data_IF_342424685702
#
_entry.id   IF_342424685702
#
_cell.length_a   1.000
_cell.length_b   1.000
_cell.length_c   1.000
_cell.angle_alpha   90.00
_cell.angle_beta   90.00
_cell.angle_gamma   90.00
#
_symmetry.space_group_name_H-M   'P 1'
#
loop_
_entity.id
_entity.type
_entity.pdbx_description
1 polymer ?
#
# COMPACT_ATOMS: atom_id res chain seq x y z
N UNK A 1 2.81 -8.39 43.52
CA UNK A 1 3.27 -7.49 42.77
C UNK A 1 4.09 -8.45 41.52
N UNK A 2 4.03 -8.66 40.67
CA UNK A 2 4.85 -9.33 39.48
C UNK A 2 4.62 -8.35 37.97
N UNK A 3 5.50 -7.78 37.81
CA UNK A 3 5.46 -6.79 36.21
C UNK A 3 6.33 -8.01 34.77
N UNK A 4 5.08 -8.12 33.96
CA UNK A 4 6.32 -8.71 32.73
C UNK A 4 5.68 -8.03 31.48
N UNK A 5 6.85 -7.33 31.64
CA UNK A 5 7.07 -6.68 30.07
C UNK A 5 7.60 -7.77 29.02
N UNK A 6 6.66 -8.10 28.42
CA UNK A 6 6.96 -9.34 26.88
C UNK A 6 7.63 -8.04 25.31
N UNK A 7 8.76 -8.20 25.57
CA UNK A 7 9.70 -7.99 24.88
C UNK A 7 9.42 -8.29 23.50
N UNK A 8 8.96 -7.87 22.84
CA UNK A 8 9.06 -8.75 20.99
C UNK A 8 10.05 -7.60 20.72
N UNK A 9 10.98 -8.26 20.40
CA UNK A 9 12.25 -8.23 19.86
C UNK A 9 11.29 -9.87 18.84
N UNK A 10 10.89 -9.18 17.86
CA UNK A 10 10.16 -9.59 16.27
C UNK A 10 11.52 -10.70 15.49
N UNK A 11 11.80 -11.29 16.17
CA UNK A 11 12.67 -12.31 15.18
C UNK A 11 12.74 -12.95 13.79
N UNK A 12 13.90 -11.57 13.43
CA UNK A 12 13.51 -11.53 11.86
C UNK A 12 14.48 -12.95 11.29
N UNK A 13 13.60 -13.88 11.27
CA UNK A 13 14.57 -15.24 10.77
C UNK A 13 14.70 -15.14 9.29
N UNK A 14 15.86 -14.66 9.50
CA UNK A 14 17.12 -15.06 8.20
C UNK A 14 17.11 -16.65 7.96
N UNK A 15 16.45 -17.28 6.90
CA UNK A 15 16.95 -18.42 6.56
C UNK A 15 18.15 -18.35 6.26
N UNK A 16 19.22 -19.10 6.34
CA UNK A 16 20.35 -19.11 5.83
C UNK A 16 20.23 -19.79 5.18
N UNK A 17 20.49 -19.70 3.27
CA UNK A 17 20.94 -20.55 2.45
C UNK A 17 19.66 -20.15 1.39
N UNK A 18 20.16 -18.90 0.48
CA UNK A 18 20.28 -18.68 -1.31
C UNK A 18 20.82 -16.98 -1.31
N UNK A 19 21.54 -17.18 -1.94
CA UNK A 19 22.73 -15.81 -2.39
C UNK A 19 21.82 -14.54 -2.39
N UNK A 20 22.62 -13.81 -1.85
CA UNK A 20 22.08 -11.89 -1.29
C UNK A 20 21.84 -11.65 -2.61
N UNK A 21 19.92 -12.10 -3.06
CA UNK A 21 19.63 -10.80 -3.54
C UNK A 21 19.30 -9.53 -2.58
N UNK A 22 19.44 -8.15 -3.06
CA UNK A 22 19.11 -7.73 -1.93
C UNK A 22 17.83 -7.36 -1.47
N UNK A 23 17.33 -7.25 -0.01
CA UNK A 23 16.16 -7.74 -0.19
C UNK A 23 15.12 -6.10 -0.31
N UNK A 24 14.93 -6.31 -1.63
CA UNK A 24 14.11 -4.76 -2.04
C UNK A 24 13.22 -4.85 -1.07
N UNK A 25 12.59 -3.91 -0.12
CA UNK A 25 11.74 -3.88 0.58
C UNK A 25 10.48 -3.52 -0.23
N UNK A 26 9.42 -4.56 0.60
CA UNK A 26 7.84 -4.35 -0.38
C UNK A 26 7.22 -3.20 0.02
N UNK A 27 7.22 -1.74 -1.01
CA UNK A 27 6.58 -0.79 -0.85
C UNK A 27 5.73 -0.80 -0.59
N UNK A 28 4.52 -1.73 -1.44
CA UNK A 28 3.34 -1.78 -1.62
C UNK A 28 2.63 -0.73 -2.17
N UNK A 29 1.51 -0.13 -1.85
CA UNK A 29 0.74 1.12 -3.39
C UNK A 29 0.45 2.05 -1.97
N UNK A 30 0.58 3.25 -2.74
CA UNK A 30 0.62 4.25 -1.98
C UNK A 30 1.15 5.97 -3.43
N UNK A 31 1.67 6.89 -1.86
CA UNK A 31 2.06 8.14 -2.16
C UNK A 31 3.42 7.79 -3.14
N UNK A 32 3.02 8.53 -4.51
CA UNK A 32 4.31 8.61 -5.42
C UNK A 32 5.98 8.77 -4.54
N UNK A 33 5.78 9.79 -3.92
CA UNK A 33 7.20 10.70 -3.80
C UNK A 33 7.70 9.56 -2.31
N UNK A 34 6.92 9.13 -1.60
CA UNK A 34 7.21 8.35 -0.10
C UNK A 34 7.47 6.95 -0.68
N UNK A 35 7.05 6.28 -1.98
CA UNK A 35 7.76 4.71 -2.43
C UNK A 35 8.80 5.49 -2.88
N UNK A 36 8.55 6.51 -3.51
CA UNK A 36 10.48 6.79 -4.24
C UNK A 36 11.33 6.77 -3.54
N UNK A 37 11.49 7.99 -2.27
CA UNK A 37 12.32 8.21 -1.29
C UNK A 37 12.69 6.61 -0.34
N UNK A 38 11.97 5.73 -0.02
CA UNK A 38 11.97 4.41 0.56
C UNK A 38 12.72 3.19 -0.24
N UNK A 39 12.10 3.40 -1.58
CA UNK A 39 13.03 2.36 -2.54
C UNK A 39 14.28 2.92 -2.72
N UNK A 40 14.46 4.45 -3.19
CA UNK A 40 15.96 4.78 -3.45
C UNK A 40 16.96 4.70 -2.54
N UNK A 41 16.81 4.55 -0.97
CA UNK A 41 17.50 3.75 -0.36
C UNK A 41 18.07 2.62 -0.22
N UNK A 42 17.28 1.57 -0.82
CA UNK A 42 17.77 0.42 -0.76
C UNK A 42 18.58 0.09 -2.11
N UNK A 43 18.78 0.77 -3.21
CA UNK A 43 19.19 -0.10 -4.51
C UNK A 43 18.81 -0.32 -5.12
N UNK A 44 17.39 -0.22 -5.40
CA UNK A 44 16.41 -1.44 -6.15
C UNK A 44 16.39 -0.90 -7.49
N UNK A 45 16.38 -1.68 -8.68
CA UNK A 45 16.24 -1.50 -9.85
C UNK A 45 15.28 -1.24 -10.11
N UNK A 46 14.97 0.41 -10.84
CA UNK A 46 13.45 0.76 -11.04
C UNK A 46 13.08 1.31 -12.28
N UNK A 47 12.23 0.90 -12.76
CA UNK A 47 11.70 1.25 -14.10
C UNK A 47 11.11 2.68 -14.04
N UNK A 48 10.61 3.43 -14.81
CA UNK A 48 9.96 4.44 -15.44
C UNK A 48 8.79 4.93 -14.24
N UNK A 49 9.14 5.79 -13.62
CA UNK A 49 8.00 6.12 -12.50
C UNK A 49 6.96 7.11 -13.20
N UNK A 50 5.64 6.73 -13.07
CA UNK A 50 4.83 7.67 -13.70
C UNK A 50 4.37 9.05 -12.96
N UNK A 51 3.74 10.03 -13.86
CA UNK A 51 3.57 11.46 -13.24
C UNK A 51 2.52 11.55 -12.34
N UNK A 52 1.87 10.32 -11.86
CA UNK A 52 0.69 10.09 -11.15
C UNK A 52 1.39 10.23 -10.17
N UNK A 53 0.17 11.09 -9.28
CA UNK A 53 0.33 10.98 -7.70
C UNK A 53 0.28 9.62 -6.65
N UNK A 54 -0.35 8.74 -6.85
CA UNK A 54 -0.73 7.58 -6.56
C UNK A 54 0.05 6.42 -7.62
N UNK A 55 0.57 5.53 -7.02
CA UNK A 55 1.09 4.40 -7.77
C UNK A 55 0.82 3.36 -7.29
N UNK A 56 1.33 1.80 -7.70
CA UNK A 56 0.69 0.71 -7.44
C UNK A 56 2.23 0.39 -7.78
N UNK A 57 3.35 -0.96 -7.04
CA UNK A 57 4.50 -1.22 -7.27
C UNK A 57 3.64 -2.17 -7.97
N UNK A 58 4.73 -3.15 -8.66
CA UNK A 58 5.00 -4.44 -9.19
C UNK A 58 6.23 -5.04 -9.13
N UNK A 59 6.68 -6.14 -8.12
CA UNK A 59 8.27 -6.50 -8.04
C UNK A 59 8.79 -7.30 -9.28
N UNK A 60 9.30 -7.82 -9.53
CA UNK A 60 10.05 -8.55 -10.51
C UNK A 60 11.02 -8.82 -10.58
N UNK A 61 11.73 -9.87 -9.67
CA UNK A 61 13.34 -10.10 -9.16
C UNK A 61 13.86 -9.02 -8.50
N UNK A 62 14.88 -8.35 -9.36
CA UNK A 62 15.67 -7.34 -8.28
C UNK A 62 14.64 -6.01 -9.08
N UNK A 63 13.95 -6.13 -9.90
CA UNK A 63 13.40 -4.80 -10.69
C UNK A 63 11.86 -4.26 -9.89
N UNK A 64 11.59 -2.82 -9.88
CA UNK A 64 10.66 -2.22 -9.24
C UNK A 64 9.81 -2.18 -10.23
N UNK A 65 8.91 -2.17 -10.86
CA UNK A 65 7.65 -1.20 -11.90
C UNK A 65 6.67 -0.85 -11.17
N UNK A 66 5.93 0.62 -11.85
CA UNK A 66 5.32 1.39 -11.31
C UNK A 66 4.10 1.43 -11.80
N UNK A 67 2.91 1.36 -11.71
CA UNK A 67 1.84 2.16 -12.25
C UNK A 67 1.11 2.87 -11.57
N UNK A 68 0.34 4.16 -12.48
CA UNK A 68 -0.20 5.17 -12.19
C UNK A 68 -1.47 4.56 -11.58
N UNK A 69 -2.47 5.63 -10.88
CA UNK A 69 -3.49 5.20 -10.31
C UNK A 69 -4.02 6.50 -10.70
N UNK A 70 -5.05 6.32 -12.17
CA UNK A 70 -5.92 7.18 -11.80
C UNK A 70 -7.20 7.78 -11.42
N UNK A 71 -7.51 8.75 -10.99
CA UNK A 71 -8.61 9.36 -9.90
C UNK A 71 -9.49 9.95 -11.12
N UNK A 72 -10.60 9.39 -10.99
CA UNK A 72 -11.47 10.29 -11.90
C UNK A 72 -12.68 10.31 -10.78
N UNK A 73 -13.44 11.33 -10.97
CA UNK A 73 -14.33 11.84 -10.01
C UNK A 73 -15.90 10.77 -10.13
N UNK A 74 -16.42 10.53 -9.25
CA UNK A 74 -17.58 10.03 -9.80
C UNK A 74 -17.13 8.17 -9.63
N UNK A 75 -15.93 7.85 -9.88
CA UNK A 75 -15.40 6.68 -9.76
C UNK A 75 -15.12 6.00 -8.25
N UNK A 76 -14.88 4.99 -8.42
CA UNK A 76 -14.24 4.52 -6.82
C UNK A 76 -12.64 4.28 -7.28
N UNK A 77 -12.21 4.73 -6.52
CA UNK A 77 -10.15 4.76 -7.12
C UNK A 77 -9.87 3.16 -6.25
N UNK A 78 -9.16 2.87 -6.94
CA UNK A 78 -8.39 1.50 -6.69
C UNK A 78 -7.24 1.67 -5.57
N UNK A 79 -7.34 1.11 -3.85
CA UNK A 79 -6.79 1.44 -2.91
C UNK A 79 -6.42 -0.11 -2.25
N UNK A 80 -6.12 -1.07 -3.36
CA UNK A 80 -5.78 -2.39 -2.76
C UNK A 80 -4.20 -1.93 -2.82
N UNK A 81 -3.90 -3.13 -1.37
CA UNK A 81 -2.13 -2.76 -1.68
C UNK A 81 -1.75 -1.30 -0.87
N UNK A 82 -2.48 -0.24 -0.51
CA UNK A 82 -2.08 0.72 0.12
C UNK A 82 -2.41 0.53 1.91
N UNK A 83 -1.65 0.93 2.37
CA UNK A 83 -1.74 1.22 3.90
C UNK A 83 -3.05 2.06 4.01
N UNK A 84 -3.67 2.18 5.49
CA UNK A 84 -4.82 2.73 5.83
C UNK A 84 -4.90 3.98 5.58
N UNK A 85 -3.53 4.41 5.99
CA UNK A 85 -3.36 5.96 5.77
C UNK A 85 -3.47 6.40 4.51
N UNK A 86 -2.89 5.54 3.53
CA UNK A 86 -2.78 6.19 2.26
C UNK A 86 -3.87 5.44 1.35
N UNK A 87 -4.85 4.72 1.78
CA UNK A 87 -6.43 4.55 1.36
C UNK A 87 -7.77 5.21 1.85
N UNK A 88 -7.36 5.62 3.34
CA UNK A 88 -8.56 6.95 3.12
C UNK A 88 -8.17 8.11 3.02
N UNK A 89 -7.12 9.00 3.07
CA UNK A 89 -6.97 10.19 2.71
C UNK A 89 -7.04 9.80 0.84
N UNK A 90 -7.09 9.11 0.27
CA UNK A 90 -7.10 8.81 -1.12
C UNK A 90 -9.07 9.23 -1.15
N UNK A 91 -9.46 8.12 -0.84
CA UNK A 91 -11.33 7.93 -0.78
C UNK A 91 -11.50 9.14 -0.12
N UNK A 92 -11.25 9.88 1.04
CA UNK A 92 -12.01 11.17 1.50
C UNK A 92 -11.83 12.56 0.65
N UNK A 93 -10.56 12.39 -0.16
CA UNK A 93 -10.80 13.45 -0.67
C UNK A 93 -11.22 13.05 -2.00
N UNK A 94 -11.37 12.28 -2.52
CA UNK A 94 -12.77 11.82 -3.71
C UNK A 94 -13.61 11.71 -3.37
N UNK A 95 -14.29 12.02 -2.36
CA UNK A 95 -15.60 12.58 -1.54
C UNK A 95 -16.30 11.19 -1.03
N UNK A 96 -15.69 10.68 -0.32
CA UNK A 96 -16.43 9.19 -0.20
C UNK A 96 -16.09 8.67 1.36
N UNK A 97 -16.77 8.64 2.29
CA UNK A 97 -16.74 7.80 3.52
C UNK A 97 -16.22 6.70 3.82
N UNK A 98 -15.30 6.29 4.92
CA UNK A 98 -14.41 5.02 4.99
C UNK A 98 -14.80 3.62 5.89
N UNK A 99 -15.34 3.02 5.80
CA UNK A 99 -15.21 2.14 7.00
C UNK A 99 -14.46 1.11 6.57
N UNK A 100 -13.21 0.40 7.63
CA UNK A 100 -12.62 -0.61 7.96
C UNK A 100 -12.38 -1.55 8.85
N UNK A 101 -11.88 -2.80 8.86
CA UNK A 101 -12.03 -3.64 9.79
C UNK A 101 -10.75 -4.38 9.73
N UNK A 102 -9.60 -4.65 10.87
CA UNK A 102 -8.11 -5.08 10.49
C UNK A 102 -7.71 -3.81 10.48
N UNK A 103 -5.79 -4.33 10.05
CA UNK A 103 -5.00 -3.41 9.95
C UNK A 103 -3.90 -4.19 9.11
N UNK A 104 -2.59 -3.15 8.59
CA UNK A 104 -1.72 -3.21 7.62
C UNK A 104 -2.18 -2.73 6.80
N UNK A 105 -2.37 -3.52 5.66
CA UNK A 105 -2.59 -2.74 4.06
C UNK A 105 -4.04 -3.34 3.49
N UNK A 106 -4.62 -2.28 2.63
CA UNK A 106 -5.81 -3.07 2.28
C UNK A 106 -5.65 -4.27 1.53
N UNK A 107 -6.62 -5.20 1.29
CA UNK A 107 -6.67 -6.34 1.24
C UNK A 107 -8.38 -6.14 0.23
N UNK A 108 -8.92 -6.27 0.20
CA UNK A 108 -10.23 -5.90 -0.33
C UNK A 108 -11.05 -4.33 -0.06
N UNK A 109 -11.60 -3.98 -1.12
CA UNK A 109 -12.53 -2.82 -1.20
C UNK A 109 -13.44 -3.02 -1.82
N UNK A 110 -14.58 -2.14 -0.90
CA UNK A 110 -16.22 -2.69 -2.09
C UNK A 110 -17.09 -0.75 -1.35
N UNK A 111 -17.25 -0.42 -2.68
CA UNK A 111 -17.71 -1.10 -4.20
C UNK A 111 -16.18 -1.27 -5.09
N UNK A 112 -16.42 -2.10 -5.69
CA UNK A 112 -14.84 -2.42 -7.07
C UNK A 112 -14.69 -1.04 -7.26
N UNK A 113 -13.08 -1.42 -7.40
CA UNK A 113 -12.78 0.09 -8.46
C UNK A 113 -12.97 0.76 -9.86
N UNK A 114 -13.14 1.41 -10.19
CA UNK A 114 -13.88 1.73 -11.09
C UNK A 114 -15.60 1.75 -11.59
N UNK A 115 -16.01 1.45 -9.94
CA UNK A 115 -17.58 1.46 -10.29
C UNK A 115 -18.40 2.83 -9.84
N UNK A 116 -19.03 3.24 -10.98
CA UNK A 116 -19.90 4.77 -10.36
C UNK A 116 -20.26 4.42 -9.06
N UNK A 117 -19.20 5.81 -8.09
CA UNK A 117 -20.48 5.89 -6.96
C UNK A 117 -20.70 7.41 -6.34
N UNK A 118 -21.74 7.59 -5.41
CA UNK A 118 -21.76 8.98 -5.29
C UNK A 118 -21.17 9.62 -3.95
N UNK A 119 -20.66 10.62 -3.99
CA UNK A 119 -20.17 12.14 -2.68
C UNK A 119 -20.75 11.34 -1.25
N UNK A 120 -20.47 11.18 -0.15
CA UNK A 120 -20.38 10.87 0.77
C UNK A 120 -21.20 9.21 0.82
N UNK A 121 -21.18 8.49 0.03
CA UNK A 121 -21.21 7.11 0.69
C UNK A 121 -20.04 6.52 0.91
N UNK A 122 -19.97 5.55 1.56
CA UNK A 122 -19.47 4.61 1.81
C UNK A 122 -18.52 3.39 1.34
N UNK A 123 -17.39 3.56 0.72
CA UNK A 123 -16.41 2.62 0.69
C UNK A 123 -15.87 1.73 1.81
N UNK A 124 -16.16 0.29 2.42
CA UNK A 124 -15.79 -0.75 2.78
C UNK A 124 -14.28 -0.65 2.55
N UNK A 125 -13.41 -1.29 2.99
CA UNK A 125 -12.06 -2.06 3.36
C UNK A 125 -11.83 -3.16 4.48
N UNK A 126 -11.26 -4.07 4.05
CA UNK A 126 -11.17 -5.08 4.52
C UNK A 126 -9.79 -5.12 4.37
N UNK A 127 -8.84 -5.20 5.72
CA UNK A 127 -7.32 -5.20 6.14
C UNK A 127 -6.78 -6.68 6.20
N UNK A 128 -6.02 -7.19 6.27
CA UNK A 128 -5.03 -8.35 7.26
C UNK A 128 -5.59 -8.21 8.23
N UNK A 129 -5.64 -9.26 9.06
CA UNK A 129 -6.18 -9.29 10.76
C UNK A 129 -4.84 -9.18 11.49
#
# INVERSE_FOLDING_TARGET
>A
DRIYATGFYRDYKSSPGNRMASVVPEAGNGYRDDIHRVLGRFGAKRGKIPENEWIKTRESGDTISYAGIEITGGLVPDVRGMSLRDAMYLLENSGYRVRFSGKGRVLRQFPEHGTRYFEGQTVSLEMNL
#
